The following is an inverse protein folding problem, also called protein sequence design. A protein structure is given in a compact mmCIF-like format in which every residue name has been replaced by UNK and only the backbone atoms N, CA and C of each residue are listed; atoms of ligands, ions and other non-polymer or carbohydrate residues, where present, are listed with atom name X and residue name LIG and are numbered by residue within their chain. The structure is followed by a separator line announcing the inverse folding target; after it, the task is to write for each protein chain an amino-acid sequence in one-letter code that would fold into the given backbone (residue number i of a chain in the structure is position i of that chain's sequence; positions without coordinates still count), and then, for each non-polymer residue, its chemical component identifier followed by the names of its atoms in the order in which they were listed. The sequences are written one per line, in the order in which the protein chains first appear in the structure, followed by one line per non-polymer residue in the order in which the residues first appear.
data_IF_238627957289
#
_entry.id   IF_238627957289
#
_cell.length_a   1.000
_cell.length_b   1.000
_cell.length_c   1.000
_cell.angle_alpha   90.00
_cell.angle_beta   90.00
_cell.angle_gamma   90.00
#
_symmetry.space_group_name_H-M   'P 1'
#
loop_
_entity.id
_entity.type
_entity.pdbx_description
1 polymer ?
#
# COMPACT_ATOMS: atom_id res chain seq x y z
N UNK A 1 9.65 12.81 -20.68
CA UNK A 1 10.16 13.72 -20.14
C UNK A 1 9.65 13.36 -18.13
N UNK A 2 10.64 13.48 -17.87
CA UNK A 2 10.63 13.22 -16.37
C UNK A 2 10.26 14.80 -15.67
N UNK A 3 9.45 15.16 -15.26
CA UNK A 3 8.87 16.73 -14.42
C UNK A 3 10.00 16.85 -13.32
N UNK A 4 10.67 18.01 -14.05
CA UNK A 4 11.36 18.90 -13.31
C UNK A 4 11.96 18.24 -11.89
N UNK A 5 10.40 18.19 -10.77
CA UNK A 5 10.03 17.69 -9.80
C UNK A 5 10.79 16.77 -9.64
N UNK A 6 10.49 15.69 -10.34
CA UNK A 6 11.14 14.14 -10.37
C UNK A 6 12.07 13.86 -10.66
N UNK A 7 13.20 14.60 -11.03
CA UNK A 7 14.75 14.77 -11.60
C UNK A 7 15.01 15.26 -10.44
N UNK A 8 14.93 15.99 -9.21
CA UNK A 8 15.23 17.08 -8.50
C UNK A 8 15.20 16.09 -7.00
N UNK A 9 14.44 15.29 -7.33
CA UNK A 9 13.37 14.89 -6.04
C UNK A 9 15.00 13.63 -5.26
N UNK A 10 15.00 13.48 -3.90
CA UNK A 10 16.28 12.67 -3.46
C UNK A 10 15.19 11.16 -3.44
N UNK A 11 13.87 11.16 -3.85
CA UNK A 11 13.27 9.96 -3.82
C UNK A 11 13.00 9.33 -5.28
N UNK A 12 13.81 8.02 -5.69
CA UNK A 12 13.86 7.42 -7.22
C UNK A 12 13.16 6.26 -7.28
N UNK A 13 12.22 6.14 -8.12
CA UNK A 13 11.52 4.83 -8.23
C UNK A 13 12.04 3.62 -9.10
N UNK A 14 11.75 2.77 -8.53
CA UNK A 14 12.34 1.77 -9.85
C UNK A 14 11.25 0.15 -9.74
N UNK A 15 11.47 -0.61 -10.73
CA UNK A 15 10.55 -1.31 -11.31
C UNK A 15 11.31 -2.82 -11.56
N UNK A 16 11.37 -3.35 -10.19
CA UNK A 16 12.31 -4.53 -10.96
C UNK A 16 11.94 -6.08 -11.67
N UNK A 17 10.57 -6.11 -11.23
CA UNK A 17 10.25 -7.18 -11.80
C UNK A 17 8.23 -6.65 -13.00
N UNK A 18 7.78 -7.78 -13.03
CA UNK A 18 6.74 -7.27 -13.82
C UNK A 18 5.75 -8.32 -13.60
N UNK A 19 4.25 -8.15 -13.47
CA UNK A 19 3.24 -9.55 -12.99
C UNK A 19 3.65 -9.76 -11.72
N UNK A 20 2.61 -10.57 -10.97
CA UNK A 20 2.11 -11.17 -9.76
C UNK A 20 1.92 -12.77 -9.96
N UNK A 21 2.31 -13.85 -9.14
CA UNK A 21 1.80 -14.99 -9.49
C UNK A 21 0.57 -15.20 -8.63
N UNK A 22 0.02 -14.29 -7.85
CA UNK A 22 -1.45 -14.48 -7.42
C UNK A 22 -2.60 -14.02 -8.02
N UNK A 23 -3.68 -14.51 -7.64
CA UNK A 23 -5.05 -14.04 -8.17
C UNK A 23 -5.76 -13.18 -7.24
N UNK A 24 -5.52 -12.31 -6.72
CA UNK A 24 -6.43 -11.38 -6.01
C UNK A 24 -7.53 -10.49 -6.94
N UNK A 25 -8.73 -10.43 -6.58
CA UNK A 25 -10.01 -10.66 -7.46
C UNK A 25 -10.14 -8.90 -7.52
N UNK A 26 -9.80 -7.97 -7.04
CA UNK A 26 -9.05 -6.64 -6.81
C UNK A 26 -8.08 -6.15 -8.00
N UNK A 27 -7.10 -6.59 -8.19
CA UNK A 27 -6.15 -6.80 -9.03
C UNK A 27 -5.99 -6.72 -10.52
N UNK A 28 -5.30 -5.64 -10.85
CA UNK A 28 -4.98 -5.57 -12.53
C UNK A 28 -4.12 -7.28 -12.91
N UNK A 29 -3.20 -7.58 -11.91
CA UNK A 29 -2.54 -8.47 -12.44
C UNK A 29 -2.81 -9.30 -12.47
N UNK A 30 -4.00 -10.07 -12.31
CA UNK A 30 -5.06 -11.03 -12.76
C UNK A 30 -5.80 -10.80 -13.58
N UNK A 31 -6.29 -9.35 -14.18
CA UNK A 31 -6.41 -9.43 -15.62
C UNK A 31 -5.63 -9.23 -16.75
N UNK A 32 -4.12 -9.20 -16.18
CA UNK A 32 -3.59 -8.83 -17.04
C UNK A 32 -2.74 -10.27 -17.73
N UNK A 33 -2.83 -11.18 -16.45
CA UNK A 33 -2.34 -12.47 -16.02
C UNK A 33 -3.45 -13.36 -17.69
N UNK A 34 -4.35 -13.21 -17.40
CA UNK A 34 -5.27 -13.77 -18.23
C UNK A 34 -5.44 -13.28 -19.37
N UNK A 35 -5.25 -12.03 -19.75
CA UNK A 35 -4.91 -11.26 -21.31
C UNK A 35 -3.79 -12.04 -22.11
N UNK A 36 -2.46 -12.18 -21.06
CA UNK A 36 -1.52 -12.39 -21.42
C UNK A 36 -1.14 -14.26 -21.26
N UNK A 37 -1.92 -14.69 -21.53
CA UNK A 37 -2.03 -16.80 -20.54
C UNK A 37 -1.40 -16.89 -21.63
N UNK A 38 -0.59 -17.52 -21.91
CA UNK A 38 0.16 -18.65 -22.95
C UNK A 38 1.02 -17.58 -23.54
N UNK A 39 1.32 -16.73 -23.34
CA UNK A 39 2.30 -15.55 -23.54
C UNK A 39 3.15 -15.27 -23.31
N UNK A 40 3.78 -16.34 -22.14
CA UNK A 40 5.37 -16.03 -21.70
C UNK A 40 5.06 -16.44 -20.20
N UNK A 41 5.83 -15.98 -19.53
CA UNK A 41 5.96 -16.54 -18.09
C UNK A 41 5.31 -15.17 -17.42
N UNK A 42 4.50 -15.48 -16.47
CA UNK A 42 3.21 -14.50 -15.77
C UNK A 42 3.88 -13.64 -14.68
N UNK A 43 5.09 -13.96 -14.51
CA UNK A 43 6.08 -13.15 -13.63
C UNK A 43 7.50 -13.10 -13.97
N UNK A 44 7.73 -12.15 -14.56
CA UNK A 44 9.14 -11.91 -15.09
C UNK A 44 10.15 -10.72 -13.64
N UNK A 45 11.26 -11.08 -13.72
CA UNK A 45 12.39 -10.54 -12.68
C UNK A 45 13.74 -10.07 -13.70
N UNK A 46 14.08 -9.23 -13.24
CA UNK A 46 15.39 -8.60 -13.54
C UNK A 46 16.24 -9.18 -13.15
N UNK A 47 17.84 -9.57 -13.61
CA UNK A 47 19.06 -9.72 -12.99
C UNK A 47 19.39 -8.56 -12.13
N UNK A 48 19.62 -9.14 -11.10
CA UNK A 48 20.21 -8.45 -9.99
C UNK A 48 21.52 -7.41 -10.49
N UNK A 49 21.79 -7.61 -11.79
CA UNK A 49 23.29 -6.98 -12.55
C UNK A 49 22.57 -5.72 -13.27
N UNK A 50 21.47 -6.32 -13.63
CA UNK A 50 20.71 -5.07 -14.28
C UNK A 50 19.77 -4.13 -13.62
N UNK A 51 19.31 -4.43 -12.46
CA UNK A 51 19.06 -3.55 -11.24
C UNK A 51 19.66 -2.48 -10.92
N UNK A 52 21.14 -3.41 -10.32
CA UNK A 52 22.39 -2.13 -10.00
C UNK A 52 22.86 -1.52 -11.16
N UNK A 53 23.03 -1.93 -12.36
CA UNK A 53 23.66 -0.87 -13.59
C UNK A 53 22.25 0.22 -13.46
N UNK A 54 21.44 0.01 -13.67
CA UNK A 54 19.70 1.03 -13.33
C UNK A 54 20.45 2.10 -12.15
N UNK A 55 20.19 1.67 -11.28
CA UNK A 55 20.29 2.39 -9.67
C UNK A 55 21.55 3.10 -10.02
N UNK A 56 22.60 2.57 -10.01
CA UNK A 56 24.08 3.30 -10.14
C UNK A 56 23.89 3.91 -11.22
N UNK A 57 23.31 3.91 -12.55
CA UNK A 57 23.06 5.18 -13.67
C UNK A 57 22.51 6.34 -13.14
N UNK A 58 21.29 5.97 -12.89
CA UNK A 58 20.46 7.06 -11.83
C UNK A 58 20.84 7.64 -10.69
N UNK A 59 21.90 7.15 -9.78
CA UNK A 59 22.35 8.00 -8.64
C UNK A 59 23.47 8.67 -9.61
N UNK A 60 24.47 8.12 -10.27
CA UNK A 60 24.87 9.02 -10.80
C UNK A 60 25.03 10.61 -11.74
N UNK A 61 23.68 10.66 -12.24
CA UNK A 61 23.09 11.68 -12.70
C UNK A 61 21.90 12.52 -12.22
N UNK A 62 21.27 11.92 -11.14
CA UNK A 62 20.36 12.74 -10.40
C UNK A 62 20.20 12.76 -8.83
N UNK A 63 20.23 13.72 -8.15
CA UNK A 63 19.90 13.22 -6.19
C UNK A 63 19.13 12.67 -6.39
N UNK A 64 20.04 11.42 -5.29
CA UNK A 64 19.10 10.17 -4.71
C UNK A 64 20.09 9.79 -3.40
N UNK A 65 18.64 10.26 -2.56
CA UNK A 65 18.99 9.69 -1.00
C UNK A 65 18.06 8.25 -0.29
N UNK A 66 17.01 7.60 -1.54
CA UNK A 66 16.29 6.72 -0.96
C UNK A 66 15.38 6.42 -2.61
N UNK A 67 15.64 4.41 -2.47
CA UNK A 67 15.39 3.95 -3.67
C UNK A 67 13.56 3.30 -3.25
N UNK A 68 12.76 3.54 -3.67
CA UNK A 68 11.57 2.72 -4.09
C UNK A 68 11.61 1.86 -4.72
N UNK A 69 11.48 0.49 -4.40
CA UNK A 69 11.08 -0.51 -5.66
C UNK A 69 9.76 -0.81 -5.43
N UNK A 70 9.02 -0.19 -6.63
CA UNK A 70 7.46 -0.16 -6.97
C UNK A 70 7.20 -1.94 -7.37
N UNK A 71 7.61 -3.05 -7.28
CA UNK A 71 7.41 -4.20 -7.86
C UNK A 71 5.99 -4.33 -7.20
N UNK A 72 5.17 -5.05 -7.59
CA UNK A 72 4.11 -5.58 -6.77
C UNK A 72 4.20 -6.59 -5.68
N UNK A 73 5.58 -7.21 -5.89
CA UNK A 73 6.09 -8.25 -4.92
C UNK A 73 7.51 -8.51 -5.38
N UNK A 74 8.24 -8.05 -4.24
CA UNK A 74 9.83 -7.76 -4.43
C UNK A 74 10.71 -9.13 -4.44
N UNK A 75 9.46 -9.70 -2.84
CA UNK A 75 11.05 -10.54 -2.62
C UNK A 75 10.33 -12.44 -2.56
N UNK A 76 10.22 -12.36 -3.82
CA UNK A 76 9.11 -13.92 -4.52
C UNK A 76 10.20 -14.99 -4.19
N UNK A 77 11.66 -14.61 -5.14
CA UNK A 77 12.88 -15.63 -5.66
C UNK A 77 13.56 -15.10 -4.21
N UNK A 78 13.88 -16.67 -3.59
CA UNK A 78 14.57 -16.45 -2.50
C UNK A 78 16.76 -16.27 -2.97
N UNK A 79 16.91 -16.74 -4.35
CA UNK A 79 18.13 -16.81 -4.74
C UNK A 79 18.40 -15.01 -5.23
N UNK A 80 17.87 -15.09 -5.78
CA UNK A 80 17.73 -13.71 -6.54
C UNK A 80 17.59 -12.16 -5.08
N UNK A 81 17.03 -12.38 -4.52
CA UNK A 81 17.12 -11.76 -2.79
C UNK A 81 18.42 -11.69 -2.42
N UNK A 82 18.75 -12.91 -2.08
CA UNK A 82 20.06 -13.28 -1.24
C UNK A 82 21.40 -12.54 -2.16
N UNK A 83 21.33 -12.88 -3.27
CA UNK A 83 22.39 -11.89 -3.99
C UNK A 83 22.14 -10.92 -4.76
N UNK A 84 20.78 -9.99 -4.57
CA UNK A 84 21.03 -8.71 -4.19
C UNK A 84 21.21 -8.65 -2.94
N UNK A 85 20.52 -8.80 -1.70
CA UNK A 85 21.60 -8.76 -0.18
C UNK A 85 23.25 -8.36 0.02
N UNK A 86 23.68 -9.35 -0.66
CA UNK A 86 25.29 -9.57 -0.75
C UNK A 86 25.70 -8.13 -1.52
N UNK A 87 25.13 -7.72 -2.75
CA UNK A 87 25.38 -6.80 -3.70
C UNK A 87 25.37 -5.15 -3.41
N UNK A 88 23.91 -4.71 -3.07
CA UNK A 88 22.88 -3.63 -3.02
C UNK A 88 23.84 -2.89 -2.46
N UNK A 89 24.27 -3.26 -0.54
CA UNK A 89 24.55 -2.53 0.09
C UNK A 89 25.92 -1.28 0.11
N UNK A 90 27.18 -2.69 -1.08
CA UNK A 90 28.43 -2.16 -1.50
C UNK A 90 28.34 -1.53 -2.79
N UNK A 91 27.76 -1.57 -3.88
CA UNK A 91 27.30 -1.18 -4.95
C UNK A 91 26.59 0.04 -5.45
N UNK A 92 25.77 0.28 -4.40
CA UNK A 92 24.41 0.99 -4.43
C UNK A 92 24.25 2.17 -2.65
N UNK A 93 24.45 1.07 -1.76
CA UNK A 93 24.55 1.82 -0.51
C UNK A 93 23.44 2.79 0.23
N UNK A 94 22.05 2.99 -0.64
CA UNK A 94 21.15 3.83 -0.02
C UNK A 94 20.00 2.84 0.13
N UNK A 95 19.08 3.59 1.45
CA UNK A 95 18.12 2.71 2.09
C UNK A 95 16.78 2.92 0.83
N UNK A 96 16.20 1.52 1.52
CA UNK A 96 14.54 1.45 0.45
C UNK A 96 13.90 1.15 1.04
N UNK A 97 12.52 1.18 0.08
CA UNK A 97 11.72 0.74 0.55
C UNK A 97 10.82 -0.47 -0.81
N UNK A 98 10.21 -1.41 0.11
CA UNK A 98 10.01 -2.28 -1.35
C UNK A 98 8.20 -3.40 -0.61
N UNK A 99 7.80 -3.47 -1.91
CA UNK A 99 6.35 -4.08 -1.61
C UNK A 99 6.33 -6.05 -0.97
N UNK A 100 5.67 -6.52 -0.30
CA UNK A 100 5.89 -7.47 0.59
C UNK A 100 4.48 -8.23 0.50
N UNK A 101 4.06 -9.45 0.61
CA UNK A 101 3.28 -10.26 0.96
C UNK A 101 3.37 -10.88 2.14
N UNK A 102 2.21 -10.91 3.39
CA UNK A 102 2.67 -11.77 4.60
C UNK A 102 2.99 -13.38 3.94
N UNK A 103 2.37 -14.19 3.34
CA UNK A 103 2.50 -15.30 3.30
C UNK A 103 4.39 -15.48 2.62
N UNK A 104 4.70 -14.63 1.97
CA UNK A 104 6.30 -14.85 1.62
C UNK A 104 7.27 -14.25 2.88
N UNK A 105 6.85 -13.76 3.80
CA UNK A 105 7.35 -13.38 4.75
C UNK A 105 7.97 -14.53 5.89
N UNK A 106 9.18 -14.71 5.95
CA UNK A 106 9.96 -15.73 6.29
C UNK A 106 11.25 -15.19 7.28
N UNK A 107 11.44 -15.60 8.34
CA UNK A 107 12.54 -14.57 9.07
C UNK A 107 13.95 -14.94 8.16
N UNK A 108 14.17 -15.49 7.50
CA UNK A 108 15.51 -16.13 6.53
C UNK A 108 15.17 -14.55 5.32
N UNK A 109 13.72 -14.66 5.12
CA UNK A 109 13.82 -13.15 3.77
C UNK A 109 13.74 -11.85 4.49
N UNK A 110 13.84 -11.63 5.88
CA UNK A 110 13.30 -10.73 6.37
C UNK A 110 14.92 -10.34 7.00
N UNK A 111 15.64 -11.22 7.02
CA UNK A 111 17.19 -10.88 7.31
C UNK A 111 18.15 -10.25 6.43
N UNK A 112 17.73 -11.37 5.12
CA UNK A 112 17.89 -10.90 3.78
C UNK A 112 17.45 -9.37 3.46
N UNK A 113 16.24 -9.23 3.91
CA UNK A 113 16.02 -7.40 3.51
C UNK A 113 16.67 -6.46 4.31
N UNK A 114 17.11 -6.82 5.91
CA UNK A 114 17.40 -6.27 6.57
C UNK A 114 19.30 -6.18 5.98
N UNK A 115 19.77 -6.85 5.50
CA UNK A 115 21.24 -6.89 4.88
C UNK A 115 21.42 -6.01 3.95
N UNK A 116 20.33 -6.28 2.71
CA UNK A 116 19.80 -5.61 1.64
C UNK A 116 20.09 -3.96 1.57
N UNK A 117 19.70 -3.33 3.04
CA UNK A 117 19.16 -2.19 3.27
C UNK A 117 18.10 -1.89 3.73
N UNK A 118 17.43 -2.61 3.39
CA UNK A 118 15.31 -2.63 3.77
C UNK A 118 15.65 -1.90 5.22
N UNK A 119 14.59 -0.50 4.47
CA UNK A 119 14.38 0.48 6.21
C UNK A 119 12.56 0.12 6.08
N UNK A 120 12.36 0.33 4.93
CA UNK A 120 10.36 0.01 5.38
C UNK A 120 10.75 -0.44 4.00
N UNK A 121 8.80 -1.87 4.73
CA UNK A 121 8.18 -2.51 3.62
C UNK A 121 6.28 -1.92 3.77
N UNK A 122 6.14 -1.67 2.55
CA UNK A 122 4.40 -2.08 2.17
C UNK A 122 4.05 -3.66 1.91
N UNK A 123 2.89 -3.24 3.25
CA UNK A 123 2.20 -5.09 3.26
C UNK A 123 1.12 -4.83 2.86
N UNK A 124 0.48 -5.86 2.18
CA UNK A 124 -1.47 -5.52 1.70
C UNK A 124 -1.87 -6.43 2.87
N UNK A 125 -2.65 -5.88 3.76
CA UNK A 125 -3.58 -6.34 4.70
C UNK A 125 -5.04 -6.40 3.98
N UNK A 126 -5.26 -5.46 3.76
CA UNK A 126 -6.84 -5.45 2.70
C UNK A 126 -7.95 -5.38 3.61
N UNK A 127 -8.25 -6.18 4.50
CA UNK A 127 -9.81 -6.36 5.28
C UNK A 127 -8.88 -7.38 6.58
N UNK A 128 -9.32 -6.57 7.60
CA UNK A 128 -9.75 -7.98 8.77
C UNK A 128 -10.77 -8.90 8.87
N UNK A 129 -11.78 -8.43 7.83
CA UNK A 129 -12.62 -9.94 7.94
C UNK A 129 -12.52 -11.25 7.45
N UNK A 130 -12.24 -12.17 7.84
CA UNK A 130 -11.45 -13.39 7.17
C UNK A 130 -12.33 -14.21 6.42
N UNK A 131 -13.42 -13.96 6.04
CA UNK A 131 -14.42 -14.66 5.00
C UNK A 131 -14.33 -13.44 3.89
N UNK A 132 -14.46 -12.16 4.12
CA UNK A 132 -14.23 -10.71 2.81
C UNK A 132 -12.49 -11.55 2.45
N UNK A 133 -11.76 -11.32 2.97
CA UNK A 133 -10.12 -11.67 2.82
C UNK A 133 -10.09 -12.94 2.17
N UNK A 134 -10.70 -13.98 2.07
CA UNK A 134 -10.44 -15.20 1.96
C UNK A 134 -11.03 -15.82 0.43
N UNK A 135 -12.51 -15.15 0.74
CA UNK A 135 -13.30 -15.96 0.15
C UNK A 135 -13.92 -14.79 -1.46
N UNK A 136 -14.05 -13.48 -1.49
CA UNK A 136 -14.04 -12.42 -1.80
C UNK A 136 -13.01 -11.99 -2.35
N UNK A 137 -11.86 -11.48 -1.60
CA UNK A 137 -10.59 -11.00 -2.21
C UNK A 137 -9.73 -11.96 -2.26
N UNK A 138 -9.73 -13.52 -2.46
CA UNK A 138 -8.81 -14.73 -2.89
C UNK A 138 -8.08 -14.58 -2.35
N UNK A 139 -7.59 -13.84 -1.20
CA UNK A 139 -5.61 -14.08 -0.65
C UNK A 139 -5.44 -15.03 -0.18
N UNK A 140 -5.95 -15.91 0.77
CA UNK A 140 -5.87 -16.79 1.43
C UNK A 140 -5.05 -16.84 2.30
N UNK A 141 -5.06 -16.22 3.47
CA UNK A 141 -4.24 -15.80 4.49
C UNK A 141 -4.98 -15.87 6.13
N UNK A 142 -4.50 -16.19 7.14
CA UNK A 142 -4.80 -15.96 8.23
C UNK A 142 -4.35 -14.97 8.95
N UNK A 143 -5.12 -14.58 9.19
CA UNK A 143 -4.95 -13.43 11.31
C UNK A 143 -3.31 -13.83 11.57
N UNK A 144 -3.01 -15.02 11.82
CA UNK A 144 -2.35 -15.28 12.83
C UNK A 144 -0.87 -14.82 11.79
N UNK A 145 -0.70 -15.36 10.56
CA UNK A 145 0.17 -15.09 9.13
C UNK A 145 0.32 -13.96 9.73
N UNK A 146 -0.86 -13.26 8.94
CA UNK A 146 -0.55 -11.27 9.09
C UNK A 146 0.26 -11.14 10.00
N UNK A 147 -0.03 -11.22 11.37
CA UNK A 147 0.59 -10.89 12.22
C UNK A 147 1.86 -11.12 12.53
N UNK A 148 2.38 -12.53 12.67
CA UNK A 148 3.51 -13.15 12.67
C UNK A 148 4.49 -12.68 11.65
N UNK A 149 4.26 -11.81 10.29
CA UNK A 149 4.97 -11.40 9.70
C UNK A 149 4.60 -10.05 10.11
N UNK A 150 3.86 -9.55 10.24
CA UNK A 150 3.84 -7.90 10.86
C UNK A 150 5.60 -7.83 12.41
N UNK A 151 5.04 -8.64 12.89
CA UNK A 151 6.03 -9.02 14.12
C UNK A 151 7.26 -8.83 13.83
N UNK A 152 7.86 -10.40 12.62
CA UNK A 152 9.05 -10.42 12.11
C UNK A 152 9.81 -9.06 11.28
N UNK A 153 8.98 -8.66 10.86
CA UNK A 153 9.42 -6.71 9.93
C UNK A 153 9.71 -6.26 11.17
N UNK A 154 8.83 -6.00 12.41
CA UNK A 154 9.01 -4.86 13.16
C UNK A 154 10.65 -5.28 14.17
N UNK A 155 10.77 -6.50 14.24
CA UNK A 155 11.40 -6.98 15.28
C UNK A 155 12.69 -6.90 14.70
N UNK A 156 13.24 -6.73 13.30
CA UNK A 156 14.27 -6.53 12.44
C UNK A 156 14.70 -5.30 12.50
N UNK A 157 13.69 -4.27 13.34
CA UNK A 157 13.54 -3.14 13.11
C UNK A 157 13.72 -2.14 11.19
N UNK A 158 12.63 -3.04 10.58
CA UNK A 158 12.07 -2.29 9.51
C UNK A 158 10.69 -1.87 9.27
N UNK A 159 10.58 -0.62 9.17
CA UNK A 159 8.97 0.10 9.49
C UNK A 159 8.06 -0.76 8.38
N UNK A 160 6.94 -1.14 9.18
CA UNK A 160 6.00 -1.63 8.46
C UNK A 160 4.71 -0.64 7.72
N UNK A 161 4.61 -0.57 6.46
CA UNK A 161 3.25 0.53 6.36
C UNK A 161 2.25 -0.84 5.28
N UNK A 162 0.84 -0.92 6.59
CA UNK A 162 0.03 -1.79 5.99
C UNK A 162 -0.79 -0.83 4.80
N UNK A 163 -1.09 -1.44 3.49
CA UNK A 163 -2.39 -1.13 2.51
C UNK A 163 -3.69 -1.89 3.37
N UNK A 164 -4.77 -1.09 3.18
CA UNK A 164 -6.19 -1.44 3.54
C UNK A 164 -6.94 -0.87 2.82
N UNK A 165 -8.31 -2.00 2.01
CA UNK A 165 -9.31 -1.15 1.69
C UNK A 165 -10.37 -0.92 3.14
N UNK A 166 -11.20 -0.10 2.82
CA UNK A 166 -12.57 0.05 3.45
C UNK A 166 -13.46 0.28 2.49
N UNK A 167 -14.46 -0.16 2.72
CA UNK A 167 -16.01 0.02 1.67
C UNK A 167 -16.13 -0.86 0.96
N UNK A 168 -15.33 -2.44 0.88
CA UNK A 168 -15.49 -3.35 0.10
C UNK A 168 -17.04 -3.53 0.12
N UNK A 169 -17.64 -4.01 -1.87
CA UNK A 169 -18.99 -4.61 -1.81
C UNK A 169 -18.97 -5.66 -1.33
N UNK A 170 -20.98 -5.49 -0.72
CA UNK A 170 -21.17 -6.58 0.48
C UNK A 170 -20.49 -6.67 1.41
N UNK A 171 -19.49 -5.34 1.86
CA UNK A 171 -19.18 -5.57 3.47
C UNK A 171 -20.03 -4.15 3.95
N UNK A 172 -19.94 -4.21 5.68
CA UNK A 172 -20.33 -3.50 6.43
C UNK A 172 -19.22 -2.42 6.90
N UNK A 173 -19.59 -1.48 7.86
CA UNK A 173 -18.75 -0.79 8.65
C UNK A 173 -17.96 -1.24 9.69
N UNK A 174 -19.12 -2.46 10.37
CA UNK A 174 -18.21 -3.27 11.49
C UNK A 174 -16.69 -4.08 10.41
N UNK A 175 -16.58 -4.53 9.27
CA UNK A 175 -15.84 -5.44 8.41
C UNK A 175 -14.54 -4.38 8.70
N UNK A 176 -15.15 -3.00 8.10
CA UNK A 176 -13.50 -1.94 8.26
C UNK A 176 -13.29 -2.01 9.57
N UNK A 177 -14.04 -1.54 10.69
CA UNK A 177 -13.44 -1.96 12.52
C UNK A 177 -12.85 -3.35 12.66
N UNK A 178 -13.56 -4.37 12.05
CA UNK A 178 -12.33 -5.36 11.94
C UNK A 178 -11.14 -5.55 11.48
N UNK A 179 -10.95 -4.75 10.01
CA UNK A 179 -9.91 -4.32 9.57
C UNK A 179 -8.61 -3.26 10.66
N UNK A 180 -9.56 -2.51 11.12
CA UNK A 180 -8.95 -1.44 12.01
C UNK A 180 -8.71 -2.23 13.17
N UNK A 181 -8.87 -3.25 13.73
CA UNK A 181 -8.50 -4.38 15.14
C UNK A 181 -7.55 -5.04 14.74
N UNK A 182 -7.60 -6.02 13.18
CA UNK A 182 -6.06 -6.30 13.04
C UNK A 182 -4.99 -5.62 12.73
N UNK A 183 -5.06 -4.20 12.12
CA UNK A 183 -4.18 -3.02 12.34
C UNK A 183 -3.24 -3.06 13.70
N UNK A 184 -4.26 -3.31 14.78
CA UNK A 184 -3.73 -2.83 16.15
C UNK A 184 -2.93 -4.24 16.55
N UNK A 185 -3.70 -5.30 16.12
CA UNK A 185 -2.50 -6.89 16.31
C UNK A 185 -0.80 -6.75 15.36
N UNK A 186 -1.22 -6.27 14.12
CA UNK A 186 0.29 -6.04 13.47
C UNK A 186 1.35 -5.30 13.54
N UNK A 187 0.34 -3.60 14.37
CA UNK A 187 1.21 -2.29 15.22
C UNK A 187 2.26 -1.90 14.08
N UNK A 188 1.50 -1.64 12.67
CA UNK A 188 2.45 -0.59 11.61
C UNK A 188 2.75 0.42 12.08
N UNK A 189 3.82 1.26 11.63
CA UNK A 189 4.23 2.30 11.47
C UNK A 189 3.66 3.52 10.70
N UNK A 190 2.53 2.74 9.55
CA UNK A 190 1.64 3.65 9.22
C UNK A 190 0.85 2.46 8.82
N UNK A 191 -0.74 2.95 8.87
CA UNK A 191 -1.86 2.02 8.29
C UNK A 191 -2.20 3.11 7.24
N UNK A 192 -2.29 2.45 6.10
CA UNK A 192 -2.73 3.46 5.03
C UNK A 192 -4.11 3.06 5.14
N UNK A 193 -5.20 3.62 4.03
CA UNK A 193 -6.50 2.98 4.05
C UNK A 193 -6.88 3.61 2.85
N UNK A 194 -7.47 2.79 1.93
CA UNK A 194 -8.38 3.27 0.55
C UNK A 194 -9.84 3.24 1.21
N UNK A 195 -11.01 3.99 0.13
CA UNK A 195 -12.22 3.48 -0.43
C UNK A 195 -12.02 2.98 -1.45
N UNK A 196 -12.52 1.25 -1.40
CA UNK A 196 -12.31 0.76 -2.57
C UNK A 196 -13.06 1.18 -3.56
N UNK A 197 -12.38 1.26 -5.12
CA UNK A 197 -12.82 1.55 -6.54
C UNK A 197 -13.37 0.33 -7.11
N UNK A 198 -14.61 0.67 -7.77
CA UNK A 198 -14.71 -1.05 -8.42
C UNK A 198 -13.67 -0.69 -9.86
N UNK A 199 -12.38 -0.97 -9.76
CA UNK A 199 -11.92 -0.91 -11.43
C UNK A 199 -12.28 -1.91 -12.43
N UNK A 200 -12.90 -1.73 -13.41
CA UNK A 200 -13.49 -2.54 -14.88
C UNK A 200 -12.26 -3.57 -15.26
N UNK A 201 -12.64 -4.70 -15.47
CA UNK A 201 -12.47 -5.79 -15.72
C UNK A 201 -11.46 -6.31 -14.41
N UNK A 202 -11.31 -6.21 -13.80
CA UNK A 202 -11.29 -6.68 -12.39
C UNK A 202 -12.64 -7.59 -11.40
N UNK A 203 -12.15 -8.86 -11.28
CA UNK A 203 -12.86 -9.84 -10.88
C UNK A 203 -13.73 -8.95 -10.04
N UNK A 204 -13.85 -8.48 -8.67
CA UNK A 204 -14.36 -7.80 -7.63
C UNK A 204 -14.68 -6.45 -8.36
N UNK A 205 -14.62 -5.63 -9.29
CA UNK A 205 -15.28 -4.86 -10.02
C UNK A 205 -16.65 -5.07 -10.72
N UNK A 206 -16.75 -6.42 -11.45
CA UNK A 206 -17.50 -7.06 -12.08
C UNK A 206 -18.53 -7.58 -11.10
N UNK A 207 -18.39 -8.22 -10.11
CA UNK A 207 -18.82 -8.56 -9.11
C UNK A 207 -19.59 -7.51 -8.06
N UNK A 208 -19.09 -6.17 -8.38
CA UNK A 208 -19.85 -5.06 -7.66
C UNK A 208 -20.68 -4.89 -8.45
N UNK A 209 -20.30 -4.72 -9.36
CA UNK A 209 -21.47 -3.81 -10.75
C UNK A 209 -22.42 -5.23 -10.77
N UNK A 210 -22.04 -6.52 -10.66
CA UNK A 210 -23.52 -7.75 -11.18
C UNK A 210 -24.46 -7.65 -10.23
N UNK A 211 -23.75 -7.19 -8.39
CA UNK A 211 -24.47 -7.62 -7.35
C UNK A 211 -25.30 -6.07 -7.12
N UNK A 212 -25.53 -5.18 -7.94
CA UNK A 212 -26.07 -3.65 -8.04
C UNK A 212 -25.06 -2.86 -6.78
N UNK A 213 -24.18 -3.32 -6.45
CA UNK A 213 -23.06 -2.46 -5.28
C UNK A 213 -22.96 -0.93 -5.92
N UNK A 214 -22.37 -1.07 -7.59
CA UNK A 214 -22.30 0.34 -7.71
C UNK A 214 -23.30 1.65 -8.23
N UNK A 215 -22.83 2.73 -7.22
CA UNK A 215 -24.08 4.08 -8.13
C UNK A 215 -23.41 4.71 -8.92
N UNK A 216 -24.41 4.69 -9.99
CA UNK A 216 -23.73 5.61 -11.18
C UNK A 216 -22.97 4.56 -12.58
N UNK A 217 -22.46 5.39 -12.55
CA UNK A 217 -21.33 4.69 -13.67
C UNK A 217 -20.37 4.13 -13.09
N UNK A 218 -19.04 3.81 -13.92
CA UNK A 218 -17.67 3.88 -13.52
C UNK A 218 -17.13 4.70 -13.89
N UNK A 219 -17.89 5.62 -14.52
CA UNK A 219 -16.84 6.84 -15.01
C UNK A 219 -16.91 8.21 -13.90
N UNK A 220 -18.23 7.37 -13.10
CA UNK A 220 -17.56 8.39 -11.83
C UNK A 220 -16.72 8.37 -10.51
N UNK A 221 -16.01 7.12 -11.05
CA UNK A 221 -14.93 6.93 -10.15
C UNK A 221 -13.88 8.12 -9.92
N UNK A 222 -13.51 8.47 -8.67
CA UNK A 222 -13.31 9.74 -8.28
C UNK A 222 -11.49 9.76 -8.61
N UNK A 223 -10.53 10.86 -8.74
CA UNK A 223 -9.58 10.43 -9.27
C UNK A 223 -8.99 10.23 -8.02
N UNK A 224 -9.50 10.62 -6.93
CA UNK A 224 -8.81 10.43 -5.53
C UNK A 224 -10.04 8.82 -5.21
N UNK A 225 -9.33 8.10 -4.58
CA UNK A 225 -9.74 6.81 -3.58
C UNK A 225 -9.82 7.34 -2.28
N UNK A 226 -9.39 8.47 -1.80
CA UNK A 226 -9.85 9.09 -0.30
C UNK A 226 -11.06 9.66 -0.29
N UNK A 227 -11.96 10.41 -0.93
CA UNK A 227 -12.49 11.78 -0.90
C UNK A 227 -14.47 10.64 -0.54
N UNK A 228 -14.57 10.18 -1.90
CA UNK A 228 -15.89 9.17 -1.71
C UNK A 228 -16.18 7.83 -2.58
N UNK A 229 -17.12 6.76 -1.90
CA UNK A 229 -17.23 5.70 -2.38
C UNK A 229 -18.06 5.82 -3.62
N UNK A 230 -17.93 5.02 -5.01
CA UNK A 230 -19.26 4.90 -6.06
C UNK A 230 -20.17 3.98 -5.22
N UNK A 231 -19.50 3.10 -4.43
CA UNK A 231 -20.58 1.97 -3.98
C UNK A 231 -21.65 2.73 -3.41
N UNK A 232 -22.56 1.71 -3.25
CA UNK A 232 -24.10 1.42 -2.72
C UNK A 232 -23.74 0.69 -1.16
N UNK A 233 -24.24 1.06 0.19
CA UNK A 233 -23.99 0.63 1.51
C UNK A 233 -25.57 0.27 1.70
N UNK A 234 -25.93 -0.53 3.01
CA UNK A 234 -27.01 -0.31 3.54
C UNK A 234 -28.20 0.43 3.78
N UNK A 235 -27.07 2.04 4.08
CA UNK A 235 -27.87 3.24 3.99
C UNK A 235 -26.64 4.36 4.01
N UNK A 236 -27.73 5.53 3.34
CA UNK A 236 -26.37 6.92 3.01
C UNK A 236 -25.62 7.37 4.46
N UNK A 237 -26.05 7.09 5.38
CA UNK A 237 -25.24 7.25 6.67
C UNK A 237 -24.29 5.86 6.93
N UNK A 238 -24.24 4.80 6.45
CA UNK A 238 -23.24 3.88 6.48
C UNK A 238 -22.01 4.33 5.54
N UNK A 239 -22.57 4.67 4.44
CA UNK A 239 -21.80 5.11 3.61
C UNK A 239 -20.94 6.45 4.00
N UNK A 240 -21.43 7.40 4.30
CA UNK A 240 -20.70 8.45 5.13
C UNK A 240 -20.22 8.53 6.61
N UNK A 241 -20.30 7.60 7.23
CA UNK A 241 -19.39 6.80 8.02
C UNK A 241 -18.03 5.94 7.48
N UNK A 242 -17.98 4.76 6.66
CA UNK A 242 -17.55 4.45 6.11
C UNK A 242 -15.92 5.22 5.72
N UNK A 243 -16.58 6.69 4.43
CA UNK A 243 -15.87 7.80 4.02
C UNK A 243 -14.87 8.56 5.08
N UNK A 244 -15.95 8.79 5.94
CA UNK A 244 -15.23 9.52 7.45
C UNK A 244 -14.14 8.50 7.90
N UNK A 245 -14.72 7.39 8.19
CA UNK A 245 -13.72 6.52 8.97
C UNK A 245 -12.12 6.23 8.25
N UNK A 246 -12.30 6.32 6.73
CA UNK A 246 -11.33 6.43 6.16
C UNK A 246 -10.21 7.47 6.06
N UNK A 247 -10.42 8.58 6.52
CA UNK A 247 -9.79 9.78 6.82
C UNK A 247 -9.19 9.37 8.44
N UNK A 248 -10.09 8.76 9.08
CA UNK A 248 -9.23 8.76 10.36
C UNK A 248 -9.03 7.63 10.50
N UNK A 249 -8.68 6.73 9.75
CA UNK A 249 -8.06 5.39 10.06
C UNK A 249 -7.16 4.98 10.52
N UNK A 250 -5.67 5.84 9.92
CA UNK A 250 -4.13 5.46 10.51
C UNK A 250 -4.45 6.28 12.29
N UNK A 251 -5.24 7.38 12.17
CA UNK A 251 -5.24 7.89 13.43
C UNK A 251 -5.81 6.63 14.69
N UNK A 252 -6.90 5.93 14.20
CA UNK A 252 -7.34 5.22 15.32
C UNK A 252 -6.71 3.86 15.22
N UNK A 253 -5.67 3.66 14.33
CA UNK A 253 -4.58 2.46 14.39
C UNK A 253 -3.43 3.00 15.17
N UNK A 254 -3.11 4.24 15.14
CA UNK A 254 -1.78 5.10 15.87
C UNK A 254 -2.35 4.53 16.88
N UNK A 255 -3.20 5.38 17.47
CA UNK A 255 -3.48 5.56 19.15
C UNK A 255 -5.14 4.98 19.40
N UNK A 256 -4.80 3.27 19.51
CA UNK A 256 -5.93 1.88 19.72
C UNK A 256 -7.76 3.14 21.10
N UNK A 257 -6.79 3.95 21.51
CA UNK A 257 -7.82 4.13 22.49
C UNK A 257 -8.71 5.49 22.25
N UNK A 258 -8.29 5.66 20.98
CA UNK A 258 -9.26 6.75 19.70
C UNK A 258 -10.61 5.75 19.81
N UNK A 259 -10.39 4.61 19.47
CA UNK A 259 -11.02 3.84 18.50
C UNK A 259 -12.95 4.49 18.80
N UNK A 260 -12.73 4.18 20.11
CA UNK A 260 -13.98 4.57 20.83
C UNK A 260 -14.73 6.17 20.25
N UNK A 261 -14.05 6.80 20.78
CA UNK A 261 -13.80 8.28 19.74
C UNK A 261 -14.28 8.34 18.51
N UNK A 262 -13.70 7.78 17.82
CA UNK A 262 -13.62 7.76 16.06
C UNK A 262 -15.38 7.10 16.06
N UNK A 263 -15.47 6.28 16.63
CA UNK A 263 -16.87 5.80 16.59
C UNK A 263 -18.08 6.65 16.32
N UNK A 264 -17.91 7.85 17.23
CA UNK A 264 -18.49 9.06 17.30
C UNK A 264 -18.35 10.09 16.55
N UNK A 265 -17.44 10.23 16.00
CA UNK A 265 -16.71 11.18 14.93
C UNK A 265 -17.25 11.09 13.65
N UNK A 266 -16.97 9.59 13.43
CA UNK A 266 -17.79 9.13 11.72
C UNK A 266 -18.89 9.32 11.58
N UNK A 267 -19.60 9.54 12.55
CA UNK A 267 -21.35 9.74 12.52
C UNK A 267 -21.29 11.39 12.48
N UNK A 268 -20.55 12.42 12.23
CA UNK A 268 -20.70 13.62 12.10
C UNK A 268 -20.54 13.80 10.16
N UNK A 269 -21.17 15.22 10.39
CA UNK A 269 -21.31 15.33 8.39
C UNK A 269 -19.94 15.12 8.14
N UNK A 270 -19.37 15.32 6.85
CA UNK A 270 -18.28 15.15 6.07
C UNK A 270 -17.58 16.76 6.29
N UNK A 271 -16.36 16.92 6.32
CA UNK A 271 -16.22 18.19 7.53
C UNK A 271 -14.33 17.80 7.12
N UNK A 272 -13.68 19.47 6.63
CA UNK A 272 -12.16 19.33 6.52
C UNK A 272 -11.80 19.33 7.03
N UNK A 273 -11.69 19.25 8.67
CA UNK A 273 -10.96 18.87 10.14
C UNK A 273 -10.46 17.72 9.25
N UNK A 274 -11.31 16.53 9.02
CA UNK A 274 -10.80 15.25 9.01
C UNK A 274 -9.94 14.59 7.62
N UNK A 275 -10.21 15.34 6.99
CA UNK A 275 -9.40 15.66 5.41
C UNK A 275 -7.81 16.08 5.82
N UNK A 276 -7.67 17.36 6.64
CA UNK A 276 -6.85 18.24 7.63
C UNK A 276 -6.24 17.13 8.11
N UNK A 277 -7.17 16.37 9.34
CA UNK A 277 -6.04 15.69 10.26
C UNK A 277 -5.32 14.24 9.43
N UNK A 278 -5.99 13.77 8.10
CA UNK A 278 -5.35 13.29 7.28
C UNK A 278 -4.27 13.15 6.69
N UNK A 279 -4.43 14.86 6.05
CA UNK A 279 -3.23 14.89 5.04
C UNK A 279 -1.89 15.04 5.86
N UNK A 280 -2.38 15.69 7.15
CA UNK A 280 -1.28 15.84 8.16
C UNK A 280 -0.58 14.63 8.63
N UNK A 281 -1.18 13.64 8.92
CA UNK A 281 -0.30 12.52 9.67
C UNK A 281 -0.10 11.45 8.47
N UNK A 282 -1.02 11.53 7.66
CA UNK A 282 0.18 10.51 6.06
C UNK A 282 1.25 11.53 5.59
N UNK A 283 1.02 12.67 5.69
CA UNK A 283 2.68 13.62 5.42
C UNK A 283 3.68 13.18 6.45
N UNK A 284 3.27 13.45 7.65
CA UNK A 284 4.36 12.97 8.56
C UNK A 284 4.97 11.36 8.64
N UNK A 285 3.84 10.44 8.69
CA UNK A 285 4.50 9.20 8.55
C UNK A 285 5.35 8.57 7.73
N UNK A 286 4.64 9.08 6.27
CA UNK A 286 5.46 8.51 5.04
C UNK A 286 6.65 9.49 5.20
N UNK A 287 6.90 10.54 5.26
CA UNK A 287 8.11 11.75 5.46
C UNK A 287 9.27 10.70 6.76
N UNK A 288 8.83 10.41 7.69
CA UNK A 288 9.65 10.64 9.08
C UNK A 288 9.87 8.76 8.71
N UNK A 289 8.64 8.17 8.72
CA UNK A 289 8.72 7.08 9.10
C UNK A 289 8.79 5.68 7.62
N UNK A 290 8.28 5.99 6.70
CA UNK A 290 8.44 4.82 5.64
C UNK A 290 9.19 5.48 4.32
N UNK A 291 9.55 6.67 3.86
CA UNK A 291 10.27 7.20 3.41
C UNK A 291 11.64 8.33 3.70
N UNK A 292 12.25 7.99 4.78
CA UNK A 292 13.31 8.74 5.66
C UNK A 292 14.24 9.30 4.72
N UNK A 293 14.20 10.40 4.27
CA UNK A 293 15.19 11.17 3.42
C UNK A 293 14.78 12.47 3.88
N UNK A 294 16.03 13.31 3.43
CA UNK A 294 16.36 14.54 3.81
C UNK A 294 15.95 15.53 2.41
N UNK A 295 14.90 16.05 2.03
CA UNK A 295 14.57 17.24 1.33
C UNK A 295 15.39 18.46 1.74
N UNK A 296 15.72 19.06 0.51
CA UNK A 296 15.90 20.30 0.60
C UNK A 296 14.51 21.11 0.50
N UNK A 297 15.02 22.65 0.95
CA UNK A 297 13.76 23.20 1.65
C UNK A 297 12.73 23.60 0.28
N UNK A 298 13.00 23.71 -1.31
CA UNK A 298 12.57 24.09 -2.19
C UNK A 298 11.56 22.54 -2.89
N UNK A 299 12.41 21.28 -2.42
CA UNK A 299 12.12 20.13 -3.00
C UNK A 299 10.55 20.02 -1.95
N UNK A 300 10.85 20.12 -0.23
CA UNK A 300 9.76 20.19 0.38
C UNK A 300 8.89 21.09 0.41
N UNK A 301 8.60 22.45 0.19
CA UNK A 301 7.41 22.94 -0.51
C UNK A 301 7.35 22.94 -1.70
N UNK A 302 7.60 22.65 -2.52
CA UNK A 302 6.99 21.86 -3.74
C UNK A 302 6.10 20.45 -3.43
N UNK A 303 6.38 19.37 -2.81
CA UNK A 303 6.12 18.44 -1.96
C UNK A 303 4.81 18.86 -1.07
N UNK A 304 4.73 19.10 -0.26
CA UNK A 304 3.69 20.11 0.91
C UNK A 304 2.52 20.69 -0.51
N UNK A 305 3.04 21.28 -1.29
CA UNK A 305 1.77 21.96 -2.40
C UNK A 305 1.36 20.82 -3.09
N UNK A 306 2.13 20.08 -3.61
CA UNK A 306 1.43 18.65 -4.52
C UNK A 306 0.64 17.93 -3.60
N UNK A 307 0.96 17.67 -2.49
CA UNK A 307 0.39 17.07 -1.42
C UNK A 307 -0.48 17.28 -0.86
N UNK A 308 -1.33 18.80 -0.40
CA UNK A 308 -2.31 19.39 -0.44
C UNK A 308 -3.21 19.55 -1.77
N UNK A 309 -2.55 20.17 -3.06
CA UNK A 309 -3.29 19.58 -3.82
C UNK A 309 -4.07 18.61 -4.69
N UNK A 310 -3.14 17.43 -4.62
CA UNK A 310 -3.90 15.89 -5.20
C UNK A 310 -3.99 15.28 -3.94
N UNK A 311 -3.46 14.79 -3.11
CA UNK A 311 -4.33 13.82 -2.10
C UNK A 311 -5.04 14.56 -0.93
#
# INVERSE_FOLDING_TARGET
DADEFTRQSGIKHFITSRGCPYDCTYCFNHALAELYRGKGRRLRQMSVDKVIEEVVWVRERYPMQFVVFLDDLFIVYADWLQELAARLPREVGLPFFCNVRANLITPEKVALLKEAGCTSVGMGLETGNTAMRNEILKRNMSDDKIVEASRLIREAGIQLLTTNMVGLPGGTLENDFETLALNHACKPAYANAFLYQPYPRTELGEYARENGYVEGSLDDIDHSAWERSVLRFSTPEEKRQIENLNKLFALAVEWPWMTGLVRRLISLPPNPLFRLAYKLWKGYAIKNRIHPYRPSIREFAQTVQRFMQFD
#
